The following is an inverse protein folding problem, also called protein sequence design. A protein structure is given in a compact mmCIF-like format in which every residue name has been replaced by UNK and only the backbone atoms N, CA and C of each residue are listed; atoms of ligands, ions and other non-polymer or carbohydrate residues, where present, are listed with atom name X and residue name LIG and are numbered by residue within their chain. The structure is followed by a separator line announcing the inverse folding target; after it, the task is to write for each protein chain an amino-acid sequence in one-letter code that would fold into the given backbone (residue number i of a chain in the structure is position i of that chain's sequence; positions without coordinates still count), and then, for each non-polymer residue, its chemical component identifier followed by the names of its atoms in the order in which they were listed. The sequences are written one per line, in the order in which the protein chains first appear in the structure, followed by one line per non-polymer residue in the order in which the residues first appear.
data_IF_847716149968
#
_entry.id   IF_847716149968
#
_cell.length_a   1.000
_cell.length_b   1.000
_cell.length_c   1.000
_cell.angle_alpha   90.00
_cell.angle_beta   90.00
_cell.angle_gamma   90.00
#
_symmetry.space_group_name_H-M   'P 1'
#
loop_
_entity.id
_entity.type
_entity.pdbx_description
1 polymer ?
#
# COMPACT_ATOMS: atom_id res chain seq x y z
N UNK A 1 15.34 10.18 12.60
CA UNK A 1 16.68 10.75 12.38
C UNK A 1 16.96 10.18 10.98
N UNK A 2 17.09 9.02 10.82
CA UNK A 2 17.28 8.27 9.39
C UNK A 2 16.84 8.48 8.43
N UNK A 3 15.24 8.60 8.45
CA UNK A 3 14.73 8.91 7.32
C UNK A 3 14.88 10.01 6.81
N UNK A 4 15.00 11.53 8.00
CA UNK A 4 15.37 12.53 7.68
C UNK A 4 16.66 13.28 7.07
N UNK A 5 17.87 12.32 7.39
CA UNK A 5 18.92 12.60 6.16
C UNK A 5 19.01 12.37 5.40
N UNK A 6 18.21 10.68 5.13
CA UNK A 6 18.38 10.32 3.28
C UNK A 6 17.50 11.01 2.84
N UNK A 7 16.51 12.27 3.01
CA UNK A 7 16.01 12.90 2.49
C UNK A 7 17.35 14.38 2.45
N UNK A 8 17.80 14.52 3.13
CA UNK A 8 18.59 16.36 3.36
C UNK A 8 20.02 15.81 2.59
N UNK A 9 20.65 14.84 3.41
CA UNK A 9 21.91 14.70 2.27
C UNK A 9 21.83 14.67 0.83
N UNK A 10 21.08 14.11 0.15
CA UNK A 10 21.00 13.79 -1.40
C UNK A 10 20.90 15.18 -2.23
N UNK A 11 19.95 16.48 -0.83
CA UNK A 11 19.62 17.34 -1.29
C UNK A 11 20.70 18.10 -1.18
N UNK A 12 21.61 18.19 -0.26
CA UNK A 12 22.51 18.95 0.01
C UNK A 12 23.85 18.49 -1.23
N UNK A 13 24.11 17.12 -1.44
CA UNK A 13 24.93 16.90 -2.48
C UNK A 13 24.44 17.07 -4.04
N UNK A 14 23.08 17.40 -4.44
CA UNK A 14 22.83 17.66 -5.90
C UNK A 14 22.78 18.85 -5.85
N UNK A 15 22.58 20.22 -4.59
CA UNK A 15 22.74 21.49 -4.99
C UNK A 15 24.66 21.74 -5.15
N UNK A 16 25.08 20.97 -4.51
CA UNK A 16 26.77 21.54 -4.27
C UNK A 16 27.28 21.04 -5.93
N UNK A 17 26.55 19.38 -6.33
CA UNK A 17 26.87 19.38 -7.65
C UNK A 17 26.47 20.52 -8.50
N UNK A 18 25.32 21.08 -8.63
CA UNK A 18 24.90 21.98 -9.35
C UNK A 18 25.53 23.21 -9.11
N UNK A 19 26.11 23.97 -8.13
CA UNK A 19 27.14 25.01 -7.93
C UNK A 19 28.30 24.35 -8.64
N UNK A 20 28.95 23.13 -8.48
CA UNK A 20 30.41 22.73 -9.42
C UNK A 20 30.00 22.62 -10.78
N UNK A 21 29.10 22.66 -11.33
CA UNK A 21 28.61 22.55 -12.89
C UNK A 21 28.34 23.94 -13.23
N UNK A 22 27.78 24.69 -12.61
CA UNK A 22 27.53 26.18 -12.78
C UNK A 22 28.84 26.77 -12.98
N UNK A 23 30.16 26.62 -11.69
CA UNK A 23 31.11 27.31 -12.09
C UNK A 23 32.05 26.81 -13.37
N UNK A 24 32.23 25.33 -13.31
CA UNK A 24 32.55 24.60 -14.43
C UNK A 24 32.45 25.38 -15.78
N UNK A 25 31.31 25.81 -15.78
CA UNK A 25 30.43 26.00 -17.31
C UNK A 25 30.98 27.53 -17.27
N UNK A 26 30.60 28.34 -16.38
CA UNK A 26 31.45 29.76 -16.32
C UNK A 26 33.31 29.57 -17.15
N UNK A 27 33.94 28.88 -15.85
CA UNK A 27 34.97 28.75 -16.85
C UNK A 27 35.12 28.22 -18.20
N UNK A 28 34.42 27.47 -18.63
CA UNK A 28 34.70 26.66 -20.18
C UNK A 28 34.07 27.55 -20.89
N UNK A 29 32.91 28.92 -20.70
CA UNK A 29 32.61 29.45 -21.47
C UNK A 29 33.71 30.87 -21.80
N UNK A 30 34.60 31.06 -20.88
CA UNK A 30 35.62 31.92 -20.50
C UNK A 30 36.75 31.45 -21.30
N UNK A 31 37.00 30.37 -21.29
CA UNK A 31 38.44 29.38 -21.93
C UNK A 31 37.67 29.16 -23.47
N UNK A 32 36.76 29.20 -23.47
CA UNK A 32 36.16 28.23 -24.67
C UNK A 32 36.88 27.27 -25.29
N UNK A 33 36.73 26.18 -24.05
CA UNK A 33 37.03 24.90 -24.14
C UNK A 33 36.19 24.13 -24.19
N UNK A 34 35.39 23.42 -25.63
CA UNK A 34 34.61 22.99 -26.15
C UNK A 34 34.56 21.11 -25.36
N UNK A 35 35.89 20.50 -24.80
CA UNK A 35 35.80 19.62 -24.46
C UNK A 35 35.35 19.47 -23.13
N UNK A 36 35.51 20.46 -22.04
CA UNK A 36 34.66 20.52 -20.95
C UNK A 36 33.32 20.70 -21.28
N UNK A 37 32.74 21.62 -22.25
CA UNK A 37 31.51 21.99 -22.64
C UNK A 37 30.63 20.35 -22.86
N UNK A 38 31.61 19.62 -23.46
CA UNK A 38 31.07 18.09 -23.98
C UNK A 38 31.09 17.08 -23.08
N UNK A 39 31.47 17.13 -21.96
CA UNK A 39 31.50 16.87 -20.45
C UNK A 39 30.31 17.26 -20.06
N UNK A 40 30.30 18.62 -19.52
CA UNK A 40 28.72 19.35 -19.51
C UNK A 40 27.55 18.79 -19.21
N UNK A 41 27.33 18.31 -20.96
CA UNK A 41 26.24 18.08 -21.38
C UNK A 41 26.18 16.56 -21.00
N UNK A 42 27.16 15.85 -20.90
CA UNK A 42 26.81 14.47 -20.37
C UNK A 42 26.41 14.32 -19.00
N UNK A 43 27.09 15.30 -18.41
CA UNK A 43 26.56 15.26 -16.71
C UNK A 43 25.10 16.15 -16.45
N UNK A 44 24.81 16.80 -17.21
CA UNK A 44 23.29 17.26 -17.02
C UNK A 44 22.08 16.52 -17.15
N UNK A 45 22.22 15.13 -17.57
CA UNK A 45 20.55 14.47 -17.35
C UNK A 45 21.05 13.74 -16.04
N UNK A 46 22.21 13.53 -15.89
CA UNK A 46 22.82 12.35 -14.67
C UNK A 46 22.20 13.10 -13.41
N UNK A 47 22.22 14.62 -13.33
CA UNK A 47 21.96 15.58 -12.21
C UNK A 47 20.77 16.08 -12.25
N UNK A 48 20.05 16.10 -12.97
CA UNK A 48 18.47 16.21 -13.73
C UNK A 48 17.45 15.20 -13.06
N UNK A 49 18.13 13.88 -13.19
CA UNK A 49 17.18 12.44 -12.56
C UNK A 49 17.89 12.30 -11.33
N UNK A 50 18.96 13.02 -10.50
CA UNK A 50 19.24 13.25 -9.27
C UNK A 50 18.36 14.08 -8.82
N UNK A 51 17.79 15.25 -9.65
CA UNK A 51 16.98 16.48 -9.00
C UNK A 51 15.42 15.54 -8.83
N UNK A 52 15.42 15.15 -9.91
CA UNK A 52 13.90 14.35 -9.94
C UNK A 52 13.33 13.84 -8.99
N UNK A 53 14.50 12.61 -8.77
CA UNK A 53 14.69 11.50 -7.83
C UNK A 53 14.11 11.66 -6.07
N UNK A 54 14.60 13.47 -6.07
CA UNK A 54 14.36 14.09 -4.67
C UNK A 54 13.61 14.79 -4.83
N UNK A 55 13.19 15.36 -5.91
CA UNK A 55 11.55 15.60 -6.27
C UNK A 55 10.67 15.21 -5.61
N UNK A 56 10.36 14.13 -6.18
CA UNK A 56 9.93 12.76 -6.07
C UNK A 56 9.68 12.27 -4.49
N UNK A 57 10.65 12.27 -3.86
CA UNK A 57 10.79 11.96 -2.60
C UNK A 57 9.95 13.15 -1.43
N UNK A 58 9.84 14.37 -1.66
CA UNK A 58 9.30 15.69 -1.64
C UNK A 58 7.57 15.71 -1.54
N UNK A 59 7.06 14.58 -3.15
CA UNK A 59 6.21 14.17 -3.54
C UNK A 59 5.88 13.63 -2.32
N UNK A 60 6.04 12.67 -2.22
CA UNK A 60 5.83 11.68 -1.05
C UNK A 60 5.41 12.23 -0.01
N UNK A 61 4.32 13.15 0.08
CA UNK A 61 3.76 13.59 1.51
C UNK A 61 2.42 12.81 1.88
N UNK A 62 2.25 11.23 1.61
CA UNK A 62 0.73 11.27 2.56
C UNK A 62 0.98 10.53 4.01
N UNK A 63 0.10 10.62 4.58
CA UNK A 63 0.21 10.16 5.64
C UNK A 63 0.63 8.85 6.51
N UNK A 64 0.80 8.05 5.03
CA UNK A 64 1.30 6.52 4.76
C UNK A 64 2.08 6.38 4.29
N UNK A 65 2.91 7.23 3.95
CA UNK A 65 3.68 6.83 2.16
C UNK A 65 5.18 6.24 2.85
N UNK A 66 5.57 6.79 4.27
CA UNK A 66 6.94 6.40 4.70
C UNK A 66 6.77 5.31 5.41
N UNK A 67 5.66 4.29 5.32
CA UNK A 67 5.80 3.04 5.98
C UNK A 67 5.75 1.91 4.99
N UNK A 68 6.75 0.73 5.83
CA UNK A 68 6.48 -0.07 5.18
C UNK A 68 4.86 -0.72 4.45
N UNK A 69 5.07 -1.84 3.43
CA UNK A 69 3.74 -2.30 2.86
C UNK A 69 3.69 -3.65 2.77
N UNK A 70 2.37 -4.31 3.09
CA UNK A 70 2.32 -5.88 2.20
C UNK A 70 1.76 -5.41 1.14
N UNK A 71 2.26 -6.37 0.21
CA UNK A 71 1.82 -6.13 -1.66
C UNK A 71 1.59 -8.08 -1.99
N UNK A 72 0.27 -7.95 -1.91
CA UNK A 72 -0.10 -9.24 -2.25
C UNK A 72 -0.51 -9.29 -3.78
N UNK A 73 -0.25 -10.36 -4.81
CA UNK A 73 -0.46 -10.58 -5.90
C UNK A 73 -1.20 -11.97 -5.92
N UNK A 74 -2.44 -11.66 -6.95
CA UNK A 74 -3.24 -12.70 -7.00
C UNK A 74 -3.60 -12.60 -8.66
N UNK A 75 -3.63 -13.93 -9.06
CA UNK A 75 -3.92 -14.61 -10.43
C UNK A 75 -5.21 -14.19 -10.85
N UNK A 76 -5.65 -13.58 -11.45
CA UNK A 76 -7.05 -13.62 -12.34
C UNK A 76 -7.39 -15.00 -13.22
N UNK A 77 -8.62 -14.87 -13.58
CA UNK A 77 -9.00 -15.78 -14.34
C UNK A 77 -8.16 -16.11 -15.84
N UNK A 78 -7.48 -17.39 -15.67
CA UNK A 78 -6.62 -17.54 -16.88
C UNK A 78 -6.26 -18.97 -16.90
N UNK A 79 -6.29 -19.99 -15.49
CA UNK A 79 -5.68 -21.23 -15.39
C UNK A 79 -3.97 -20.84 -14.70
N UNK A 80 -3.46 -21.98 -15.52
CA UNK A 80 -2.07 -22.38 -15.36
C UNK A 80 -1.72 -20.92 -15.96
N UNK A 81 -1.96 -20.16 -17.51
CA UNK A 81 -1.24 -19.02 -17.90
C UNK A 81 -1.51 -17.82 -16.81
N UNK A 82 -2.70 -17.73 -16.15
CA UNK A 82 -2.51 -16.58 -15.23
C UNK A 82 -1.73 -16.79 -13.64
N UNK A 83 -1.50 -18.04 -13.29
CA UNK A 83 -0.94 -18.44 -12.26
C UNK A 83 0.68 -18.52 -12.77
N UNK A 84 1.30 -18.23 -13.91
CA UNK A 84 2.71 -17.69 -14.42
C UNK A 84 2.72 -16.44 -14.67
N UNK A 85 1.94 -15.68 -15.09
CA UNK A 85 2.06 -13.98 -15.18
C UNK A 85 2.07 -13.42 -13.90
N UNK A 86 1.27 -14.09 -12.98
CA UNK A 86 1.44 -13.65 -11.22
C UNK A 86 2.82 -14.25 -11.03
N UNK A 87 3.44 -15.06 -11.27
CA UNK A 87 4.88 -15.64 -10.91
C UNK A 87 6.05 -14.42 -11.69
N UNK A 88 5.58 -14.50 -12.92
CA UNK A 88 6.72 -13.44 -13.42
C UNK A 88 6.80 -11.96 -13.08
N UNK A 89 5.97 -11.68 -12.52
CA UNK A 89 4.99 -10.62 -11.70
C UNK A 89 5.77 -10.15 -10.12
N UNK A 90 5.95 -11.49 -9.39
CA UNK A 90 6.67 -11.70 -8.57
C UNK A 90 8.24 -11.62 -8.88
N UNK A 91 8.78 -12.25 -9.66
CA UNK A 91 9.88 -12.06 -10.06
C UNK A 91 10.25 -10.88 -10.36
N UNK A 92 9.30 -9.80 -10.94
CA UNK A 92 9.73 -8.68 -11.07
C UNK A 92 9.75 -7.79 -10.41
N UNK A 93 9.19 -8.22 -9.39
CA UNK A 93 9.33 -6.85 -8.25
C UNK A 93 10.23 -7.44 -7.05
N UNK A 94 10.46 -8.78 -6.91
CA UNK A 94 11.82 -9.03 -6.10
C UNK A 94 12.85 -8.20 -6.72
N UNK A 95 13.46 -8.25 -7.65
CA UNK A 95 14.32 -7.37 -8.68
C UNK A 95 14.52 -6.50 -8.60
N UNK A 96 13.09 -5.73 -8.65
CA UNK A 96 12.99 -4.03 -7.96
C UNK A 96 13.07 -3.90 -6.67
N UNK A 97 13.09 -4.95 -5.83
CA UNK A 97 13.37 -4.37 -4.59
C UNK A 97 14.68 -4.57 -3.98
N UNK A 98 15.39 -5.74 -4.59
CA UNK A 98 16.81 -5.52 -4.40
C UNK A 98 17.70 -4.69 -4.96
N UNK A 99 17.36 -4.00 -6.30
CA UNK A 99 18.20 -3.11 -7.10
C UNK A 99 17.66 -1.89 -6.19
N UNK A 100 16.17 -1.65 -5.81
CA UNK A 100 16.28 -0.60 -4.58
C UNK A 100 16.68 -0.56 -2.99
N UNK A 101 17.50 -1.36 -2.88
CA UNK A 101 17.55 -1.80 -1.40
C UNK A 101 16.48 -2.02 -0.77
N UNK A 102 15.25 -2.58 -0.77
CA UNK A 102 14.30 -2.90 -0.18
C UNK A 102 14.23 -4.38 0.19
N UNK A 103 14.03 -4.41 1.38
CA UNK A 103 14.37 -5.54 2.33
C UNK A 103 12.59 -6.32 2.23
N UNK A 104 12.59 -7.48 1.52
CA UNK A 104 11.23 -8.39 1.54
C UNK A 104 11.31 -9.75 2.12
N UNK A 105 10.08 -10.07 3.03
CA UNK A 105 10.02 -11.09 3.32
C UNK A 105 8.48 -12.08 2.72
N UNK A 106 8.54 -13.15 2.73
CA UNK A 106 7.43 -14.02 2.28
C UNK A 106 6.72 -14.22 3.40
N UNK A 107 5.04 -13.95 3.36
CA UNK A 107 4.37 -13.79 4.35
C UNK A 107 3.26 -15.29 4.31
N UNK A 108 3.16 -15.18 2.36
CA UNK A 108 2.26 -16.60 2.19
C UNK A 108 2.20 -16.52 0.70
N UNK A 109 2.59 -17.98 0.64
CA UNK A 109 2.37 -18.10 -1.18
C UNK A 109 1.93 -18.93 -0.98
N UNK A 110 0.64 -19.47 -2.18
CA UNK A 110 -0.15 -20.44 -2.53
C UNK A 110 0.31 -20.59 -3.73
N UNK A 111 0.83 -22.20 -4.27
CA UNK A 111 1.55 -22.33 -5.87
C UNK A 111 0.25 -22.66 -6.59
N UNK A 112 0.36 -22.52 -7.76
CA UNK A 112 -0.65 -22.80 -9.00
C UNK A 112 -0.72 -24.24 -9.20
N UNK A 113 -1.59 -24.73 -9.51
CA UNK A 113 -2.55 -26.36 -9.45
C UNK A 113 -0.78 -27.30 -10.57
N UNK A 114 -0.76 -26.62 -11.57
CA UNK A 114 0.57 -27.01 -12.76
C UNK A 114 1.98 -26.13 -12.86
N UNK A 115 1.50 -24.89 -12.56
CA UNK A 115 2.46 -23.98 -12.90
C UNK A 115 2.54 -22.65 -12.49
N UNK A 116 3.58 -22.08 -11.81
CA UNK A 116 3.36 -20.33 -11.37
C UNK A 116 2.60 -20.39 -9.97
N UNK A 117 2.08 -19.20 -9.62
CA UNK A 117 1.70 -18.40 -8.11
C UNK A 117 0.13 -18.65 -8.14
N UNK A 118 -0.93 -18.86 -7.54
CA UNK A 118 -2.18 -18.16 -7.12
C UNK A 118 -2.12 -17.49 -6.69
N UNK A 119 -1.41 -17.05 -5.10
CA UNK A 119 -1.36 -15.70 -4.86
C UNK A 119 0.10 -16.11 -3.63
N UNK A 120 0.15 -14.76 -3.91
CA UNK A 120 1.53 -14.71 -3.09
C UNK A 120 1.59 -13.17 -2.39
N UNK A 121 1.78 -12.99 -0.98
CA UNK A 121 1.93 -12.17 -0.08
C UNK A 121 3.32 -11.57 0.45
N UNK A 122 3.55 -10.32 -0.05
CA UNK A 122 5.37 -10.39 0.61
C UNK A 122 4.75 -9.28 1.90
N UNK A 123 5.70 -8.99 2.64
CA UNK A 123 6.09 -7.88 3.62
C UNK A 123 7.16 -7.06 2.94
N UNK A 124 7.03 -5.34 2.74
CA UNK A 124 8.12 -5.16 1.92
C UNK A 124 8.54 -4.02 2.81
N UNK A 125 9.85 -3.79 3.79
CA UNK A 125 10.24 -2.99 4.37
C UNK A 125 11.60 -2.13 3.43
N UNK A 126 11.27 -0.80 4.13
CA UNK A 126 12.09 0.17 3.44
C UNK A 126 11.71 1.78 3.50
N UNK A 127 12.38 2.51 3.06
CA UNK A 127 12.34 3.67 3.17
C UNK A 127 11.21 4.26 2.11
N UNK A 128 10.00 4.80 2.51
CA UNK A 128 8.79 5.34 1.41
C UNK A 128 8.55 4.21 0.75
N UNK A 129 8.62 3.14 1.03
CA UNK A 129 8.29 1.66 0.24
C UNK A 129 6.69 1.61 -0.05
N UNK A 130 5.55 2.27 1.12
CA UNK A 130 4.32 2.22 0.57
C UNK A 130 4.50 3.33 -0.36
N UNK A 131 4.49 4.39 -0.22
CA UNK A 131 4.66 6.02 -1.16
C UNK A 131 4.95 5.18 -2.70
N UNK A 132 5.84 4.48 -2.94
CA UNK A 132 6.36 4.02 -4.02
C UNK A 132 5.53 3.22 -4.49
N UNK A 133 5.43 2.07 -3.81
CA UNK A 133 5.31 0.86 -4.63
C UNK A 133 3.35 0.88 -4.41
N UNK A 134 2.69 1.78 -4.06
CA UNK A 134 1.25 2.13 -4.23
C UNK A 134 0.64 2.30 -5.15
N UNK A 135 1.31 2.93 -6.70
CA UNK A 135 1.18 2.91 -7.38
C UNK A 135 0.80 1.70 -8.74
N UNK A 136 1.48 0.79 -7.80
CA UNK A 136 1.75 -0.72 -8.38
C UNK A 136 0.09 -1.50 -8.59
N UNK A 137 -0.91 -0.56 -7.20
CA UNK A 137 -2.06 -1.45 -6.92
C UNK A 137 -2.93 -1.19 -8.34
N UNK A 138 -3.26 -2.67 -8.46
CA UNK A 138 -4.32 -2.71 -9.70
C UNK A 138 -3.82 -3.96 -10.66
N UNK A 139 -4.70 -4.37 -12.08
CA UNK A 139 -4.82 -4.91 -13.00
C UNK A 139 -3.89 -4.65 -13.51
N UNK A 140 -2.80 -6.14 -13.73
CA UNK A 140 -1.76 -6.01 -14.81
C UNK A 140 -2.05 -6.91 -16.04
N UNK A 141 -2.38 -6.06 -17.03
CA UNK A 141 -2.29 -7.42 -18.40
C UNK A 141 -1.39 -8.29 -19.13
N UNK A 142 -1.27 -9.27 -19.21
CA UNK A 142 -0.25 -9.53 -20.19
C UNK A 142 -1.15 -10.04 -21.21
N UNK A 143 -0.60 -10.23 -22.54
CA UNK A 143 -0.51 -10.52 -23.90
C UNK A 143 0.66 -11.28 -24.22
N UNK A 144 0.73 -12.68 -24.12
CA UNK A 144 1.75 -13.57 -25.31
C UNK A 144 1.37 -14.77 -25.86
N UNK A 145 2.07 -15.53 -26.56
CA UNK A 145 1.84 -16.67 -26.71
C UNK A 145 2.10 -17.72 -26.05
N UNK A 146 0.99 -18.42 -25.54
CA UNK A 146 1.04 -19.30 -24.20
C UNK A 146 2.02 -20.46 -24.53
N UNK A 147 3.31 -20.73 -23.62
CA UNK A 147 4.29 -21.88 -23.60
C UNK A 147 3.20 -23.13 -22.99
N UNK A 148 1.82 -22.91 -22.80
CA UNK A 148 1.20 -24.16 -22.29
C UNK A 148 0.11 -24.63 -23.18
N UNK A 149 -0.30 -23.50 -23.78
CA UNK A 149 -1.32 -24.10 -25.16
C UNK A 149 -0.46 -24.77 -26.09
N UNK A 150 -1.05 -25.89 -26.54
CA UNK A 150 -0.41 -26.73 -27.49
C UNK A 150 -0.81 -26.16 -28.99
N UNK A 151 -1.39 -25.66 -29.07
CA UNK A 151 -2.07 -24.26 -30.75
C UNK A 151 -1.34 -23.56 -30.71
N UNK A 152 -0.27 -22.88 -29.53
CA UNK A 152 0.18 -21.72 -29.62
C UNK A 152 -0.64 -20.53 -29.74
N UNK A 153 -2.06 -20.57 -29.61
CA UNK A 153 -2.90 -19.79 -29.52
C UNK A 153 -2.32 -18.15 -28.69
N UNK A 154 -2.64 -17.03 -29.17
CA UNK A 154 -2.85 -15.51 -28.34
C UNK A 154 -3.09 -15.83 -27.04
N UNK A 155 -2.81 -15.75 -25.75
CA UNK A 155 -3.39 -15.91 -24.72
C UNK A 155 -3.13 -13.98 -23.76
N UNK A 156 -4.31 -13.64 -23.49
CA UNK A 156 -4.35 -12.61 -22.70
C UNK A 156 -4.61 -13.06 -21.31
N UNK A 157 -3.82 -12.82 -20.30
CA UNK A 157 -4.22 -13.22 -18.66
C UNK A 157 -3.92 -11.70 -17.86
N UNK A 158 -4.60 -12.28 -16.78
CA UNK A 158 -4.65 -10.95 -16.12
C UNK A 158 -4.07 -11.49 -14.60
N UNK A 159 -3.56 -10.59 -13.93
CA UNK A 159 -2.95 -10.74 -11.99
C UNK A 159 -2.88 -9.31 -11.50
N UNK A 160 -3.89 -9.38 -10.26
CA UNK A 160 -4.26 -8.28 -9.38
C UNK A 160 -3.31 -8.21 -8.48
N UNK A 161 -2.51 -6.59 -8.50
CA UNK A 161 -1.53 -6.22 -7.39
C UNK A 161 -2.59 -5.29 -6.58
N UNK A 162 -1.74 -6.18 -5.12
CA UNK A 162 -2.59 -5.07 -4.20
C UNK A 162 -1.29 -4.76 -2.98
N UNK A 163 -1.63 -3.58 -2.63
CA UNK A 163 -0.38 -3.02 -1.46
C UNK A 163 -1.43 -2.25 -0.79
N UNK A 164 -1.00 -2.72 0.62
CA UNK A 164 -1.34 -1.73 2.04
C UNK A 164 0.10 -1.07 2.84
N UNK A 165 -0.66 -0.36 3.33
CA UNK A 165 0.90 -0.05 3.96
C UNK A 165 0.62 -0.71 5.52
N UNK A 166 1.77 -1.30 6.41
CA UNK A 166 1.53 -1.60 7.20
C UNK A 166 0.93 -0.84 8.51
N UNK A 167 0.14 -0.98 8.73
CA UNK A 167 -0.28 -0.60 10.63
C UNK A 167 0.43 -1.31 11.56
N UNK A 168 1.10 -0.73 12.40
CA UNK A 168 1.24 -1.65 13.64
C UNK A 168 0.13 -1.57 14.22
N UNK A 169 0.12 -3.33 14.93
CA UNK A 169 -1.20 -3.83 15.59
C UNK A 169 -1.31 -2.85 16.81
N UNK A 170 -2.20 -1.65 16.46
CA UNK A 170 -2.51 -0.87 18.00
C UNK A 170 -3.23 -1.95 18.36
N UNK A 171 -2.51 -2.76 19.72
CA UNK A 171 -3.63 -3.27 20.66
C UNK A 171 -4.16 -2.15 21.34
N UNK A 172 -5.75 -2.19 20.44
CA UNK A 172 -6.60 -0.99 21.27
C UNK A 172 -6.86 -1.22 22.32
N UNK A 173 -5.77 -0.96 22.79
CA UNK A 173 -6.32 -0.77 24.55
C UNK A 173 -7.66 0.33 24.69
N UNK A 174 -8.86 0.49 24.37
CA UNK A 174 -9.66 1.03 24.55
C UNK A 174 -9.65 1.33 26.36
N UNK A 175 -9.01 2.60 26.87
CA UNK A 175 -9.02 3.22 27.64
C UNK A 175 -10.33 3.84 27.84
N UNK A 176 -11.23 3.03 28.55
CA UNK A 176 -12.74 3.61 28.81
C UNK A 176 -12.59 4.58 29.85
N UNK A 177 -12.95 6.11 30.02
CA UNK A 177 -12.47 7.23 30.91
C UNK A 177 -13.74 6.70 31.68
N UNK A 178 -13.91 6.83 33.26
CA UNK A 178 -15.00 6.62 33.85
C UNK A 178 -16.10 7.93 33.52
N UNK A 179 -15.23 8.97 33.34
CA UNK A 179 -16.50 10.47 32.86
C UNK A 179 -17.56 9.96 32.09
N UNK A 180 -17.02 9.22 31.08
CA UNK A 180 -17.89 8.74 30.03
C UNK A 180 -18.76 7.74 29.86
N UNK A 181 -19.27 7.10 30.76
CA UNK A 181 -20.10 6.25 31.22
C UNK A 181 -20.68 7.19 32.61
N UNK A 182 -22.12 6.45 32.15
CA UNK A 182 -23.35 6.35 33.22
C UNK A 182 -23.70 4.97 33.73
N UNK A 183 -23.47 4.69 34.86
CA UNK A 183 -23.79 3.57 35.57
C UNK A 183 -25.02 3.42 36.19
N UNK A 184 -25.77 2.93 35.74
CA UNK A 184 -27.36 2.79 36.34
C UNK A 184 -27.79 1.83 37.01
N UNK A 185 -27.89 1.51 38.52
CA UNK A 185 -28.00 0.39 39.16
C UNK A 185 -29.55 0.09 39.02
N UNK A 186 -30.20 -0.82 38.81
CA UNK A 186 -31.69 -1.29 38.95
C UNK A 186 -32.00 -2.47 39.60
N UNK A 187 -33.08 -3.44 39.77
CA UNK A 187 -33.50 -4.24 39.66
C UNK A 187 -34.11 -5.24 38.75
N UNK A 188 -33.06 -6.70 38.84
CA UNK A 188 -32.68 -7.45 37.72
C UNK A 188 -34.26 -8.17 37.77
N UNK A 189 -34.74 -8.05 36.24
CA UNK A 189 -36.23 -8.99 36.18
C UNK A 189 -36.17 -10.20 35.62
N UNK A 190 -37.13 -11.27 36.16
CA UNK A 190 -37.46 -12.42 36.33
C UNK A 190 -38.11 -13.29 37.22
N UNK A 191 -38.26 -14.26 37.36
CA UNK A 191 -39.18 -15.25 38.31
C UNK A 191 -38.13 -15.83 39.22
N UNK A 192 -37.60 -14.75 40.26
CA UNK A 192 -36.60 -14.85 41.48
C UNK A 192 -37.08 -14.63 42.52
N UNK A 193 -36.54 -15.10 43.22
CA UNK A 193 -36.90 -14.86 44.89
C UNK A 193 -36.97 -13.92 45.41
N UNK A 194 -36.72 -14.00 46.86
CA UNK A 194 -37.07 -12.41 47.37
C UNK A 194 -35.76 -11.87 47.34
N UNK A 195 -34.67 -11.98 46.80
CA UNK A 195 -33.22 -11.91 46.19
C UNK A 195 -33.50 -10.88 45.45
N UNK A 196 -34.31 -11.12 44.35
CA UNK A 196 -34.16 -10.43 43.25
C UNK A 196 -35.04 -9.46 43.34
N UNK A 197 -36.16 -9.47 44.32
CA UNK A 197 -37.48 -8.83 44.16
C UNK A 197 -36.99 -7.24 45.02
N UNK A 198 -36.07 -7.56 45.79
CA UNK A 198 -36.06 -6.70 47.37
C UNK A 198 -34.11 -5.94 46.76
N UNK A 199 -33.41 -6.54 46.06
CA UNK A 199 -32.14 -5.67 45.62
C UNK A 199 -31.73 -5.50 44.38
N UNK A 200 -30.98 -4.06 44.32
CA UNK A 200 -30.91 -4.01 42.93
C UNK A 200 -29.32 -4.22 42.42
N UNK A 201 -29.65 -5.90 42.01
CA UNK A 201 -28.28 -6.35 41.98
C UNK A 201 -27.65 -6.23 40.28
N UNK A 202 -29.12 -5.51 39.28
CA UNK A 202 -28.69 -5.13 37.74
C UNK A 202 -27.95 -4.32 37.52
N UNK A 203 -26.85 -3.96 36.67
CA UNK A 203 -26.18 -2.84 35.97
C UNK A 203 -26.53 -2.73 34.58
N UNK A 204 -26.60 -1.22 34.32
CA UNK A 204 -26.61 -0.93 32.74
C UNK A 204 -25.98 0.02 32.68
N UNK A 205 -24.84 0.30 31.85
CA UNK A 205 -23.87 0.94 31.41
C UNK A 205 -24.32 1.60 29.85
N UNK A 206 -23.76 3.27 30.20
CA UNK A 206 -24.12 3.90 28.98
C UNK A 206 -22.98 4.58 28.69
N UNK A 207 -22.27 4.24 27.88
CA UNK A 207 -21.13 5.38 27.03
C UNK A 207 -21.89 6.62 26.13
N UNK A 208 -21.51 7.60 26.69
CA UNK A 208 -22.12 9.00 26.01
C UNK A 208 -21.50 8.95 24.56
N UNK A 209 -20.10 9.36 24.64
CA UNK A 209 -19.61 9.43 22.79
C UNK A 209 -20.02 8.54 22.18
N UNK A 210 -20.46 6.94 22.31
CA UNK A 210 -20.92 6.09 21.07
C UNK A 210 -22.73 5.99 21.59
N UNK A 211 -23.35 6.23 22.26
CA UNK A 211 -24.28 6.13 22.86
C UNK A 211 -25.10 4.36 22.80
N UNK A 212 -23.76 3.65 23.28
CA UNK A 212 -23.90 2.03 23.70
C UNK A 212 -24.61 2.07 25.02
N UNK A 213 -25.34 1.45 24.76
CA UNK A 213 -26.08 0.00 26.25
C UNK A 213 -25.49 -0.57 26.49
N UNK A 214 -24.80 -1.39 27.52
CA UNK A 214 -24.51 -2.57 28.27
C UNK A 214 -25.11 -2.86 28.85
N UNK A 215 -25.42 -3.95 29.68
CA UNK A 215 -26.69 -4.38 30.66
C UNK A 215 -26.02 -5.93 31.03
N UNK A 216 -25.96 -6.06 32.54
CA UNK A 216 -26.14 -7.10 33.03
C UNK A 216 -26.53 -7.74 34.51
N UNK A 217 -27.32 -8.69 34.52
CA UNK A 217 -28.47 -9.80 35.64
C UNK A 217 -27.35 -10.52 36.11
N UNK A 218 -26.82 -11.29 35.73
CA UNK A 218 -26.51 -12.50 35.83
C UNK A 218 -26.29 -13.20 36.85
N UNK A 219 -25.22 -12.49 38.04
CA UNK A 219 -24.57 -12.76 39.26
C UNK A 219 -25.71 -12.10 40.21
N UNK A 220 -25.52 -12.66 41.00
CA UNK A 220 -26.39 -11.67 42.56
C UNK A 220 -25.35 -10.87 43.02
N UNK A 221 -24.26 -10.90 43.06
CA UNK A 221 -23.52 -9.61 43.35
C UNK A 221 -23.10 -8.46 42.42
N UNK A 222 -23.82 -7.08 42.19
CA UNK A 222 -23.57 -5.90 41.86
C UNK A 222 -22.06 -5.35 41.36
N UNK A 223 -21.04 -6.00 42.01
CA UNK A 223 -19.92 -5.36 41.64
C UNK A 223 -19.54 -6.10 40.71
N UNK A 224 -20.14 -7.79 40.62
CA UNK A 224 -19.72 -8.96 39.32
C UNK A 224 -20.73 -8.43 38.30
N UNK A 225 -21.61 -8.03 38.38
CA UNK A 225 -22.55 -7.15 36.98
C UNK A 225 -21.92 -6.63 36.53
N UNK A 226 -21.64 -5.32 36.91
CA UNK A 226 -20.55 -4.08 36.96
C UNK A 226 -19.09 -4.52 35.64
N UNK A 227 -18.77 -5.28 36.23
CA UNK A 227 -17.08 -6.14 36.19
C UNK A 227 -17.68 -6.96 34.35
N UNK A 228 -18.54 -7.36 34.12
CA UNK A 228 -19.48 -8.25 33.37
C UNK A 228 -20.07 -7.32 32.61
N UNK A 229 -20.78 -6.38 32.68
CA UNK A 229 -21.30 -4.86 31.94
C UNK A 229 -20.11 -4.36 31.27
N UNK A 230 -19.06 -4.18 31.97
CA UNK A 230 -17.67 -3.47 31.47
C UNK A 230 -17.01 -4.09 30.58
N UNK A 231 -16.96 -5.36 30.82
CA UNK A 231 -16.30 -6.28 29.82
C UNK A 231 -17.18 -6.50 28.42
N UNK A 232 -18.68 -6.71 28.54
CA UNK A 232 -19.51 -6.35 27.03
C UNK A 232 -19.13 -4.71 27.04
N UNK A 233 -18.94 -3.95 27.08
CA UNK A 233 -18.85 -3.26 26.55
C UNK A 233 -17.67 -2.39 25.77
N UNK A 234 -16.33 -2.77 26.73
CA UNK A 234 -15.02 -2.58 25.91
C UNK A 234 -15.17 -4.12 24.58
N UNK A 235 -15.80 -5.41 24.91
CA UNK A 235 -15.88 -5.90 23.76
C UNK A 235 -16.93 -5.17 22.36
N UNK A 236 -18.23 -4.68 22.78
CA UNK A 236 -18.64 -3.58 21.78
C UNK A 236 -18.14 -2.59 21.23
N UNK A 237 -17.29 -2.00 22.18
CA UNK A 237 -16.67 -0.75 21.62
C UNK A 237 -15.27 -0.98 20.31
N UNK A 238 -14.66 -1.95 20.82
CA UNK A 238 -14.39 -2.92 19.39
C UNK A 238 -14.28 -3.80 19.22
N UNK A 239 -15.67 -3.92 18.73
CA UNK A 239 -16.10 -3.87 17.03
C UNK A 239 -17.08 -3.11 16.13
N UNK A 240 -17.09 -2.13 17.15
CA UNK A 240 -17.29 -0.59 16.57
C UNK A 240 -16.09 0.07 15.61
N UNK A 241 -15.05 -0.14 16.55
CA UNK A 241 -13.83 0.26 16.13
C UNK A 241 -12.95 -0.90 14.96
N UNK A 242 -12.99 -1.69 15.09
CA UNK A 242 -13.14 -2.98 14.30
C UNK A 242 -13.76 -2.43 12.77
N UNK A 243 -15.43 -2.78 12.87
CA UNK A 243 -16.07 -2.14 11.93
C UNK A 243 -15.57 -1.15 11.26
N UNK A 244 -15.69 0.49 11.61
CA UNK A 244 -14.79 1.35 11.35
C UNK A 244 -13.38 0.81 9.93
N UNK A 245 -12.65 0.78 11.11
CA UNK A 245 -11.43 -0.12 10.09
C UNK A 245 -11.82 -1.13 9.41
N UNK A 246 -12.34 -1.51 9.01
CA UNK A 246 -12.69 -2.83 7.92
C UNK A 246 -13.92 -1.88 7.06
N UNK A 247 -14.50 -1.05 7.63
CA UNK A 247 -15.08 0.08 6.22
C UNK A 247 -14.54 0.87 5.49
N UNK A 248 -13.25 1.26 6.11
CA UNK A 248 -12.56 2.36 5.30
C UNK A 248 -11.55 1.85 4.50
N UNK A 249 -11.11 0.27 5.21
CA UNK A 249 -10.51 -0.54 4.00
C UNK A 249 -11.22 -1.09 3.15
N UNK A 250 -12.90 -1.55 3.31
CA UNK A 250 -13.74 -1.57 2.27
C UNK A 250 -14.26 -0.55 1.35
N UNK A 251 -13.38 0.84 1.88
CA UNK A 251 -13.93 1.85 1.11
C UNK A 251 -12.90 1.50 0.28
N UNK A 252 -11.75 1.42 0.34
CA UNK A 252 -10.31 1.65 -0.67
C UNK A 252 -10.27 0.28 -0.92
N UNK A 253 -10.65 -0.85 -1.04
CA UNK A 253 -11.70 -2.13 -1.62
C UNK A 253 -12.58 -2.19 -2.66
N UNK A 254 -13.43 -1.21 -2.26
CA UNK A 254 -14.44 -1.02 -2.98
C UNK A 254 -14.30 -0.20 -4.36
N UNK A 255 -13.23 0.52 -4.11
CA UNK A 255 -12.47 1.63 -5.15
C UNK A 255 -11.72 0.42 -6.16
N UNK A 256 -11.28 -0.61 -5.65
CA UNK A 256 -10.67 -2.09 -6.89
C UNK A 256 -11.73 -2.05 -7.63
N UNK A 257 -11.93 -2.00 -8.99
CA UNK A 257 -12.61 -2.79 -10.14
C UNK A 257 -12.35 -3.98 -9.90
N UNK A 258 -13.35 -4.56 -10.32
CA UNK A 258 -13.17 -6.06 -10.84
C UNK A 258 -11.90 -6.67 -11.42
N UNK A 259 -11.24 -8.18 -11.41
CA UNK A 259 -10.14 -7.97 -11.31
C UNK A 259 -10.97 -9.01 -13.38
N UNK A 260 -11.37 -8.00 -14.19
CA UNK A 260 -12.18 -8.17 -15.28
C UNK A 260 -11.09 -7.11 -16.65
N UNK A 261 -12.01 -7.37 -17.36
CA UNK A 261 -11.38 -6.90 -18.87
C UNK A 261 -11.56 -5.03 -18.47
N UNK A 262 -11.29 -3.86 -18.52
CA UNK A 262 -11.31 -2.97 -18.60
C UNK A 262 -10.97 -2.11 -17.41
N UNK A 263 -10.31 -2.60 -16.87
CA UNK A 263 -9.92 -1.80 -14.85
C UNK A 263 -8.18 -2.31 -15.21
N UNK A 264 -7.21 -2.70 -16.46
CA UNK A 264 -6.12 -2.84 -16.43
C UNK A 264 -5.43 -1.41 -16.18
N UNK A 265 -4.25 -1.42 -15.44
CA UNK A 265 -3.40 -0.20 -14.67
C UNK A 265 -2.49 -0.10 -16.05
N UNK A 266 -1.97 -1.27 -16.70
CA UNK A 266 -0.82 -1.67 -17.43
C UNK A 266 -1.11 -2.60 -18.61
N UNK A 267 -0.29 -2.52 -19.81
CA UNK A 267 -0.64 -3.77 -20.30
C UNK A 267 0.90 -4.07 -21.22
N UNK A 268 1.21 -5.53 -20.68
CA UNK A 268 2.40 -6.31 -21.42
C UNK A 268 1.97 -6.78 -23.00
N UNK A 269 2.44 -6.48 -23.68
CA UNK A 269 2.50 -6.81 -25.11
C UNK A 269 3.43 -7.84 -25.61
N UNK A 270 3.94 -8.98 -25.26
CA UNK A 270 5.08 -9.68 -25.99
C UNK A 270 5.13 -9.90 -27.17
N UNK A 271 4.13 -10.13 -27.83
CA UNK A 271 4.15 -10.68 -29.30
C UNK A 271 2.46 -9.95 -30.15
N UNK A 272 2.19 -9.26 -30.88
CA UNK A 272 3.33 -9.44 -31.97
C UNK A 272 4.51 -8.12 -32.30
N UNK A 273 4.63 -7.36 -31.41
CA UNK A 273 5.06 -6.47 -30.80
C UNK A 273 5.18 -6.67 -29.61
N UNK A 274 6.60 -6.07 -29.04
CA UNK A 274 7.13 -5.53 -27.63
C UNK A 274 7.23 -4.35 -27.06
N UNK A 275 5.74 -4.08 -26.15
CA UNK A 275 5.03 -2.76 -25.58
C UNK A 275 5.00 -3.47 -24.40
N UNK A 276 5.22 -2.42 -23.39
CA UNK A 276 4.77 -2.27 -21.76
C UNK A 276 4.14 -0.80 -22.25
N UNK A 277 2.61 -0.35 -21.48
CA UNK A 277 2.07 0.67 -21.56
C UNK A 277 1.16 0.71 -20.47
N UNK A 278 1.42 1.87 -19.77
CA UNK A 278 0.58 2.45 -18.51
C UNK A 278 -0.51 2.92 -19.11
N UNK A 279 -2.31 2.86 -18.56
CA UNK A 279 -2.81 3.21 -19.44
C UNK A 279 -3.35 4.55 -18.85
N UNK A 280 -3.21 4.76 -17.51
CA UNK A 280 -3.62 6.07 -16.60
C UNK A 280 -2.64 7.42 -16.48
N UNK A 281 -0.87 7.11 -17.38
CA UNK A 281 0.03 7.70 -17.35
C UNK A 281 0.15 7.95 -19.03
N UNK A 282 -0.48 7.00 -19.63
CA UNK A 282 0.23 6.92 -20.91
C UNK A 282 1.83 6.58 -21.56
N UNK A 283 2.51 6.56 -20.41
CA UNK A 283 3.90 6.36 -20.98
C UNK A 283 3.81 4.69 -21.00
N UNK A 284 5.00 4.70 -22.19
CA UNK A 284 5.26 3.82 -22.80
C UNK A 284 6.78 3.13 -23.13
N UNK A 285 7.46 1.61 -23.20
CA UNK A 285 8.53 1.31 -23.48
C UNK A 285 8.44 0.11 -24.21
N UNK A 286 9.23 0.44 -25.04
CA UNK A 286 9.51 -1.09 -25.69
C UNK A 286 10.43 -2.14 -25.44
N UNK A 287 10.98 -1.89 -24.68
CA UNK A 287 12.17 -2.76 -23.98
C UNK A 287 11.55 -3.82 -22.81
N UNK A 288 10.42 -4.34 -23.07
CA UNK A 288 9.56 -5.38 -22.28
C UNK A 288 10.86 -6.35 -21.28
N UNK A 289 11.87 -6.84 -21.59
CA UNK A 289 13.00 -7.49 -20.64
C UNK A 289 13.29 -6.95 -19.56
N UNK A 290 13.86 -5.39 -19.94
CA UNK A 290 14.06 -4.66 -18.74
C UNK A 290 13.52 -4.45 -17.83
N UNK A 291 12.05 -4.18 -18.40
CA UNK A 291 11.02 -4.32 -17.45
C UNK A 291 10.45 -5.37 -17.09
N UNK A 292 10.18 -6.41 -17.23
CA UNK A 292 10.10 -7.62 -16.74
C UNK A 292 11.05 -8.10 -15.71
N UNK A 293 12.45 -7.39 -15.76
CA UNK A 293 14.03 -8.07 -15.24
C UNK A 293 13.61 -7.15 -13.60
N UNK A 294 13.05 -6.13 -13.77
CA UNK A 294 12.65 -4.81 -12.35
C UNK A 294 12.93 -3.33 -12.88
N UNK A 295 12.57 -3.00 -14.45
CA UNK A 295 13.04 -1.93 -14.53
C UNK A 295 11.67 -1.05 -14.77
N UNK A 296 11.30 -0.93 -13.42
CA UNK A 296 9.84 -0.31 -13.54
C UNK A 296 9.77 1.23 -12.80
N UNK A 297 11.10 1.84 -12.15
CA UNK A 297 11.21 3.08 -12.23
C UNK A 297 10.49 4.23 -12.47
N UNK A 298 10.61 4.41 -13.65
CA UNK A 298 10.13 5.54 -14.88
C UNK A 298 8.57 5.31 -14.85
N UNK A 299 7.56 4.06 -14.67
CA UNK A 299 6.12 3.93 -14.20
C UNK A 299 6.08 4.67 -13.39
N UNK A 300 6.94 4.43 -12.09
CA UNK A 300 6.36 4.67 -10.49
C UNK A 300 6.69 6.06 -10.95
N UNK A 301 7.77 6.62 -11.17
CA UNK A 301 8.20 8.24 -11.06
C UNK A 301 6.88 8.87 -12.26
N UNK A 302 6.73 8.71 -13.31
CA UNK A 302 5.27 9.06 -14.22
C UNK A 302 3.99 8.76 -13.69
N UNK A 303 3.79 7.57 -12.70
CA UNK A 303 2.74 7.98 -11.90
C UNK A 303 2.70 8.98 -10.73
N UNK A 304 3.57 8.97 -9.48
CA UNK A 304 3.86 9.77 -8.87
C UNK A 304 3.27 11.24 -9.36
N UNK A 305 4.08 11.59 -10.73
CA UNK A 305 3.83 12.66 -11.15
C UNK A 305 2.73 13.36 -11.20
N UNK A 306 1.72 12.31 -12.10
CA UNK A 306 0.44 12.32 -12.58
C UNK A 306 -0.47 12.93 -11.16
N UNK A 307 -0.21 11.76 -10.32
CA UNK A 307 -0.90 12.54 -9.17
C UNK A 307 -0.39 13.30 -7.82
N UNK A 308 0.71 14.11 -8.48
CA UNK A 308 0.96 15.46 -8.06
C UNK A 308 0.02 16.34 -8.81
N UNK A 309 -0.11 16.16 -10.17
CA UNK A 309 -0.28 17.23 -10.52
C UNK A 309 -2.30 17.12 -10.23
N UNK A 310 -2.71 16.37 -10.11
CA UNK A 310 -3.74 16.13 -10.03
C UNK A 310 -4.32 16.66 -8.69
N UNK A 311 -3.97 16.08 -7.52
CA UNK A 311 -3.93 17.03 -6.04
C UNK A 311 -3.81 18.17 -5.99
N UNK A 312 -2.63 19.03 -7.03
CA UNK A 312 -2.58 20.31 -7.34
C UNK A 312 -3.84 20.99 -7.79
N UNK A 313 -4.69 19.99 -9.01
CA UNK A 313 -5.86 20.65 -9.67
C UNK A 313 -7.15 20.59 -8.68
N UNK A 314 -7.00 19.97 -7.55
CA UNK A 314 -8.14 19.29 -6.71
C UNK A 314 -8.65 20.79 -5.56
N UNK A 315 -6.91 21.24 -4.97
CA UNK A 315 -6.79 22.62 -4.09
C UNK A 315 -7.45 23.46 -4.78
#
# INVERSE_FOLDING_TARGET
MSALKMLIEPVLEIDKKAADLDELFAMAVSENDEQILADIEKELPVVQKQYMRVELAGTLSGPDDTRNCFMSIHAGAGGTESCDWANMLLRMYTRYFQRNNYTYEELDLTPGEEAGLRSITLKVSGPFAFGKISCETGVHRLVRISPFDANKRRHTSFAAVDVMPEYDDIDVDIEIDEKDLRIDFYRAGGAGGQHVNKTSSAVRITHFPTGIVTQCQNDRSQHRNKAEAMKMLKGKLYMIEQQKRDSEVAKLYGSKGEIAWGNQIRSYVLQPYQLVKDHRTDFQTGNVTAVLDGDIEDFIESYLHYRAEKKHKKQ
#
